data_IF_773420279736
#
_entry.id   IF_773420279736
#
_cell.length_a   1.000
_cell.length_b   1.000
_cell.length_c   1.000
_cell.angle_alpha   90.00
_cell.angle_beta   90.00
_cell.angle_gamma   90.00
#
_symmetry.space_group_name_H-M   'P 1'
#
loop_
_entity.id
_entity.type
_entity.pdbx_description
1 polymer ?
#
# COMPACT_ATOMS: atom_id res chain seq x y z
N UNK A 1 -15.01 44.28 -6.93
CA UNK A 1 -15.23 43.48 -5.63
C UNK A 1 -15.95 42.31 -5.55
N UNK A 2 -15.90 41.05 -5.98
CA UNK A 2 -16.62 39.85 -5.83
C UNK A 2 -16.48 39.16 -4.60
N UNK A 3 -17.56 39.27 -4.12
CA UNK A 3 -18.11 39.05 -2.52
C UNK A 3 -17.88 37.16 -2.06
N UNK A 4 -16.50 37.87 -1.32
CA UNK A 4 -16.02 36.55 -0.39
C UNK A 4 -17.29 35.33 0.58
N UNK A 5 -18.36 35.55 0.62
CA UNK A 5 -19.56 35.28 1.06
C UNK A 5 -19.83 34.07 0.34
N UNK A 6 -19.92 34.51 -1.52
CA UNK A 6 -20.11 32.95 -1.81
C UNK A 6 -19.39 31.83 -2.13
N UNK A 7 -18.01 32.01 -2.41
CA UNK A 7 -17.44 30.59 -1.81
C UNK A 7 -17.39 30.21 -0.41
N UNK A 8 -18.02 30.64 1.01
CA UNK A 8 -18.22 29.86 2.24
C UNK A 8 -19.08 29.05 1.74
N UNK A 9 -20.30 29.42 1.57
CA UNK A 9 -21.47 28.65 0.98
C UNK A 9 -21.06 27.50 0.64
N UNK A 10 -20.32 27.68 -0.90
CA UNK A 10 -19.99 26.70 -1.89
C UNK A 10 -19.08 25.26 -1.13
N UNK A 11 -18.25 25.93 0.51
CA UNK A 11 -17.52 25.39 1.22
C UNK A 11 -18.65 24.34 2.06
N UNK A 12 -19.88 25.03 2.73
CA UNK A 12 -20.64 24.15 3.76
C UNK A 12 -20.77 23.14 3.52
N UNK A 13 -21.09 22.88 1.33
CA UNK A 13 -21.44 21.27 0.94
C UNK A 13 -20.73 20.80 0.90
N UNK A 14 -19.36 20.89 1.55
CA UNK A 14 -18.52 19.68 1.92
C UNK A 14 -19.65 18.86 2.58
N UNK A 15 -20.16 18.23 2.12
CA UNK A 15 -21.11 17.10 3.01
C UNK A 15 -19.90 16.25 3.65
N UNK A 16 -19.57 16.45 5.15
CA UNK A 16 -18.56 15.18 5.70
C UNK A 16 -18.99 13.66 5.51
N UNK A 17 -18.03 13.16 5.02
CA UNK A 17 -18.93 11.82 5.18
C UNK A 17 -18.71 11.37 6.50
N UNK A 18 -19.92 10.48 6.68
CA UNK A 18 -20.38 10.04 7.92
C UNK A 18 -18.76 8.37 7.92
N UNK A 19 -18.57 8.44 8.68
CA UNK A 19 -17.36 6.92 8.88
C UNK A 19 -18.30 6.42 9.34
N UNK A 20 -18.33 4.87 8.59
CA UNK A 20 -18.91 3.43 9.58
C UNK A 20 -18.30 2.83 9.64
N UNK A 21 -17.95 2.34 10.78
CA UNK A 21 -17.22 1.50 11.92
C UNK A 21 -18.12 -0.07 12.04
N UNK A 22 -17.32 -1.31 11.07
CA UNK A 22 -18.14 -2.54 11.72
C UNK A 22 -17.16 -3.29 12.24
N UNK A 23 -18.04 -4.27 12.81
CA UNK A 23 -17.31 -5.84 13.74
C UNK A 23 -17.30 -6.42 12.92
N UNK A 24 -16.27 -6.80 12.01
CA UNK A 24 -15.89 -7.65 11.16
C UNK A 24 -15.25 -8.87 11.75
N UNK A 25 -15.00 -10.34 11.16
CA UNK A 25 -14.86 -11.10 12.01
C UNK A 25 -13.17 -10.93 11.07
N UNK A 26 -11.92 -11.50 11.68
CA UNK A 26 -10.75 -11.65 11.03
C UNK A 26 -10.29 -11.89 9.29
N UNK A 27 -11.08 -12.83 9.50
CA UNK A 27 -11.25 -13.50 8.09
C UNK A 27 -11.72 -12.59 6.87
N UNK A 28 -12.85 -12.07 7.31
CA UNK A 28 -13.96 -11.23 6.35
C UNK A 28 -12.86 -9.84 6.09
N UNK A 29 -12.07 -9.33 7.53
CA UNK A 29 -11.20 -8.21 6.87
C UNK A 29 -9.96 -8.94 6.06
N UNK A 30 -9.46 -9.78 6.25
CA UNK A 30 -8.48 -9.96 5.68
C UNK A 30 -8.37 -10.25 3.78
N UNK A 31 -10.11 -11.14 3.69
CA UNK A 31 -10.25 -11.40 2.29
C UNK A 31 -10.49 -10.03 1.58
N UNK A 32 -11.21 -9.16 2.28
CA UNK A 32 -11.37 -7.82 1.89
C UNK A 32 -10.82 -6.81 0.78
N UNK A 33 -9.21 -7.05 2.01
CA UNK A 33 -8.04 -6.21 2.28
C UNK A 33 -6.96 -7.02 1.13
N UNK A 34 -6.97 -8.03 1.02
CA UNK A 34 -6.39 -8.92 -0.06
C UNK A 34 -7.04 -8.19 -1.50
N UNK A 35 -8.42 -8.68 -2.06
CA UNK A 35 -9.16 -8.23 -2.76
C UNK A 35 -8.84 -6.78 -2.90
N UNK A 36 -8.10 -6.01 -2.29
CA UNK A 36 -8.12 -4.69 -2.63
C UNK A 36 -7.08 -4.62 -2.92
N UNK A 37 -6.02 -5.31 -2.49
CA UNK A 37 -4.17 -5.18 -3.46
C UNK A 37 -4.45 -6.06 -4.52
N UNK A 38 -5.36 -6.66 -4.82
CA UNK A 38 -5.37 -7.59 -6.24
C UNK A 38 -5.93 -6.28 -6.53
N UNK A 39 -6.45 -5.88 -7.30
CA UNK A 39 -7.07 -5.16 -7.70
C UNK A 39 -6.07 -3.57 -8.03
N UNK A 40 -5.73 -3.36 -6.97
CA UNK A 40 -4.61 -2.10 -6.83
C UNK A 40 -5.69 -0.72 -6.17
N UNK A 41 -6.45 -1.31 -5.55
CA UNK A 41 -7.32 -0.77 -4.62
C UNK A 41 -7.25 -0.29 -3.03
N UNK A 42 -7.65 0.88 -2.77
CA UNK A 42 -7.50 1.24 -1.22
C UNK A 42 -9.16 0.11 -0.60
N UNK A 43 -8.35 -0.55 0.92
CA UNK A 43 -9.33 -1.03 1.32
C UNK A 43 -11.04 -0.51 1.48
N UNK A 44 -10.99 1.30 1.47
CA UNK A 44 -12.44 1.75 1.58
C UNK A 44 -13.18 1.78 0.17
N UNK A 45 -12.10 1.80 -0.99
CA UNK A 45 -12.11 2.50 -2.07
C UNK A 45 -13.20 0.73 -2.69
N UNK A 46 -12.55 -0.19 -2.57
CA UNK A 46 -12.89 -1.85 -2.56
C UNK A 46 -14.70 -1.81 -1.47
N UNK A 47 -14.10 -1.38 -0.73
CA UNK A 47 -16.07 -1.12 0.13
C UNK A 47 -16.37 -0.71 -0.96
N UNK A 48 -16.30 0.67 -1.31
CA UNK A 48 -17.23 1.39 -2.32
C UNK A 48 -17.78 0.81 -3.60
N UNK A 49 -16.55 -0.63 -4.13
CA UNK A 49 -16.58 -1.39 -5.31
C UNK A 49 -17.78 -1.81 -4.60
N UNK A 50 -17.47 -2.73 -3.97
CA UNK A 50 -18.63 -4.05 -3.43
C UNK A 50 -20.13 -3.71 -3.26
N UNK A 51 -20.08 -1.78 -2.57
CA UNK A 51 -21.62 -1.14 -2.74
C UNK A 51 -22.30 -0.82 -3.90
N UNK A 52 -20.99 -0.79 -5.19
CA UNK A 52 -21.40 -0.26 -6.59
C UNK A 52 -21.50 1.31 -6.66
N UNK A 53 -20.91 2.11 -5.64
CA UNK A 53 -20.75 3.23 -5.30
C UNK A 53 -19.39 3.68 -6.16
N UNK A 54 -19.10 4.66 -6.65
CA UNK A 54 -18.41 5.39 -7.46
C UNK A 54 -16.51 5.99 -6.50
N UNK A 55 -15.81 5.08 -7.11
CA UNK A 55 -14.54 4.92 -6.82
C UNK A 55 -13.76 5.93 -7.09
N UNK A 56 -13.48 6.70 -5.81
CA UNK A 56 -12.49 8.11 -5.95
C UNK A 56 -11.10 8.23 -5.93
N UNK A 57 -10.53 6.81 -6.13
CA UNK A 57 -9.28 6.76 -6.52
C UNK A 57 -8.83 6.25 -7.51
N UNK A 58 -7.67 6.74 -8.13
CA UNK A 58 -6.53 6.24 -8.97
C UNK A 58 -5.99 5.27 -8.47
N UNK A 59 -5.66 4.28 -9.60
CA UNK A 59 -4.95 2.79 -8.68
C UNK A 59 -3.87 2.75 -7.65
N UNK A 60 -3.76 2.46 -6.63
CA UNK A 60 -2.57 2.44 -5.44
C UNK A 60 -1.91 1.32 -6.21
N UNK A 61 -0.96 1.90 -6.35
CA UNK A 61 0.90 1.41 -6.37
C UNK A 61 1.12 0.68 -5.19
N UNK A 62 0.92 -0.64 -5.19
CA UNK A 62 1.34 -1.67 -3.97
C UNK A 62 3.41 -1.04 -3.95
N UNK A 63 3.25 -0.77 -2.55
CA UNK A 63 5.08 -0.50 -2.59
C UNK A 63 5.62 -1.78 -1.31
N UNK A 64 6.81 -2.52 -1.67
CA UNK A 64 7.48 -3.41 -0.69
C UNK A 64 8.97 -2.67 -0.58
N UNK A 65 8.85 -1.77 0.75
CA UNK A 65 9.88 -1.32 1.44
C UNK A 65 9.86 -1.80 2.88
N UNK A 66 11.40 -2.06 3.31
CA UNK A 66 11.18 -2.24 4.81
C UNK A 66 12.77 -1.58 4.97
N UNK A 67 13.40 -0.68 5.71
CA UNK A 67 14.32 -0.13 6.17
C UNK A 67 15.68 -0.86 6.71
N UNK A 68 16.52 -0.68 6.48
CA UNK A 68 18.10 -1.40 7.13
C UNK A 68 18.83 -0.10 7.84
N UNK A 69 18.95 -0.44 8.77
CA UNK A 69 20.27 0.31 9.26
C UNK A 69 22.08 0.00 8.32
N UNK A 70 22.94 0.64 8.69
CA UNK A 70 24.07 0.24 7.96
C UNK A 70 25.02 -0.77 8.92
N UNK A 71 24.85 -1.40 9.77
CA UNK A 71 25.37 -2.71 10.26
C UNK A 71 24.12 -3.55 9.52
N UNK A 72 22.95 -3.49 9.30
CA UNK A 72 22.44 -4.48 8.40
C UNK A 72 22.64 -4.98 7.29
N UNK A 73 23.29 -3.67 6.97
CA UNK A 73 23.32 -3.73 5.45
C UNK A 73 24.91 -4.43 5.16
N UNK A 74 26.00 -4.15 6.06
CA UNK A 74 27.17 -4.56 6.09
C UNK A 74 26.65 -6.36 6.45
N UNK A 75 26.18 -6.85 7.00
CA UNK A 75 25.91 -8.31 7.16
C UNK A 75 25.22 -8.97 5.96
N UNK A 76 24.18 -7.84 5.52
CA UNK A 76 23.93 -8.29 4.18
C UNK A 76 24.92 -8.41 3.03
N UNK A 77 25.69 -7.58 3.08
CA UNK A 77 27.24 -7.28 1.94
C UNK A 77 28.19 -8.70 2.21
N UNK A 78 28.25 -8.83 3.44
CA UNK A 78 28.67 -10.39 3.90
C UNK A 78 28.34 -11.50 3.58
N UNK A 79 26.85 -11.49 3.90
CA UNK A 79 25.68 -12.83 3.69
C UNK A 79 25.80 -13.26 2.22
N UNK A 80 25.81 -11.88 1.32
CA UNK A 80 25.74 -11.80 -0.23
C UNK A 80 27.21 -12.24 -0.84
N UNK A 81 28.30 -12.21 -0.07
CA UNK A 81 29.53 -12.33 -0.62
C UNK A 81 29.60 -10.84 -1.75
N UNK A 82 29.29 -9.93 -1.44
CA UNK A 82 29.74 -8.75 -1.77
C UNK A 82 30.07 -7.53 -1.48
N UNK A 83 30.55 -6.61 -1.95
CA UNK A 83 31.21 -5.38 -1.06
C UNK A 83 30.35 -4.80 0.01
N UNK A 84 31.12 -4.76 1.20
CA UNK A 84 30.23 -3.92 2.24
C UNK A 84 29.91 -2.42 1.89
N UNK A 85 30.86 -1.72 1.32
CA UNK A 85 30.46 -0.42 0.47
C UNK A 85 29.33 -0.62 -0.64
N UNK A 86 29.19 -1.89 -0.92
CA UNK A 86 28.09 -1.69 -2.52
C UNK A 86 26.69 -2.15 -2.05
N UNK A 87 26.13 -0.88 -1.52
CA UNK A 87 24.94 -0.99 -0.64
C UNK A 87 23.82 -1.40 -2.38
N UNK A 88 24.37 -1.13 -3.32
CA UNK A 88 23.46 -1.31 -5.03
C UNK A 88 23.56 -2.73 -5.07
N UNK A 89 24.69 -3.36 -5.13
CA UNK A 89 24.62 -4.94 -4.92
C UNK A 89 23.99 -5.66 -4.08
N UNK A 90 23.77 -5.01 -2.71
CA UNK A 90 23.02 -5.54 -1.64
C UNK A 90 21.59 -5.35 -1.96
N UNK A 91 21.22 -4.08 -2.29
CA UNK A 91 19.87 -4.11 -2.71
C UNK A 91 19.28 -4.86 -3.88
N UNK A 92 20.37 -5.49 -5.09
CA UNK A 92 19.80 -6.16 -6.08
C UNK A 92 19.54 -7.84 -5.43
N UNK A 93 20.43 -8.54 -4.62
CA UNK A 93 20.55 -9.50 -4.07
C UNK A 93 18.98 -9.93 -3.12
N UNK A 94 19.20 -8.41 -2.64
CA UNK A 94 17.77 -8.76 -2.12
C UNK A 94 16.25 -9.03 -2.19
N UNK A 95 16.58 -8.03 -3.72
CA UNK A 95 15.22 -8.02 -4.41
C UNK A 95 15.11 -9.57 -5.20
N UNK A 96 15.91 -10.15 -6.19
CA UNK A 96 16.43 -11.48 -6.34
C UNK A 96 15.63 -12.54 -5.41
N UNK A 97 16.38 -12.64 -3.85
CA UNK A 97 16.07 -13.13 -2.95
C UNK A 97 14.15 -13.05 -2.68
N UNK A 98 13.41 -11.73 -2.87
CA UNK A 98 12.21 -11.66 -3.12
C UNK A 98 11.42 -12.22 -3.79
N UNK A 99 11.91 -12.21 -4.98
CA UNK A 99 11.48 -12.68 -6.21
C UNK A 99 11.39 -14.11 -6.30
N UNK A 100 12.61 -14.47 -5.80
CA UNK A 100 12.56 -16.23 -5.76
C UNK A 100 11.79 -16.95 -4.62
N UNK A 101 11.20 -15.95 -3.49
CA UNK A 101 10.72 -16.66 -2.22
C UNK A 101 8.71 -16.09 -3.08
N UNK A 102 8.82 -15.12 -3.61
CA UNK A 102 7.16 -14.82 -4.43
C UNK A 102 6.93 -16.17 -5.50
N UNK A 103 7.88 -16.52 -5.90
CA UNK A 103 7.58 -17.45 -7.19
C UNK A 103 7.75 -18.82 -6.34
N UNK A 104 8.05 -19.04 -5.36
CA UNK A 104 7.99 -20.59 -4.66
C UNK A 104 6.46 -20.62 -3.82
N UNK A 105 6.57 -19.91 -3.66
CA UNK A 105 5.02 -19.80 -2.32
C UNK A 105 3.81 -19.89 -3.38
N UNK A 106 3.80 -19.36 -4.43
CA UNK A 106 2.88 -19.05 -5.71
C UNK A 106 2.54 -20.65 -6.29
N UNK A 107 4.01 -21.63 -5.76
CA UNK A 107 3.97 -23.14 -6.33
C UNK A 107 3.23 -24.28 -5.82
N UNK A 108 3.56 -23.97 -4.30
CA UNK A 108 2.76 -24.56 -3.24
C UNK A 108 1.12 -24.33 -2.96
#
# INVERSE_FOLDING_TARGET
MIKKEDKWLKQEQAIRATQMAFDLSSEVQKNIKKQAIDEELTPSDMIRKILNLDVKSKKTRQRLSFNLNDEEITQLAIRFDVNTEDKRAVKQKVADILIKYAINTSKE
#
